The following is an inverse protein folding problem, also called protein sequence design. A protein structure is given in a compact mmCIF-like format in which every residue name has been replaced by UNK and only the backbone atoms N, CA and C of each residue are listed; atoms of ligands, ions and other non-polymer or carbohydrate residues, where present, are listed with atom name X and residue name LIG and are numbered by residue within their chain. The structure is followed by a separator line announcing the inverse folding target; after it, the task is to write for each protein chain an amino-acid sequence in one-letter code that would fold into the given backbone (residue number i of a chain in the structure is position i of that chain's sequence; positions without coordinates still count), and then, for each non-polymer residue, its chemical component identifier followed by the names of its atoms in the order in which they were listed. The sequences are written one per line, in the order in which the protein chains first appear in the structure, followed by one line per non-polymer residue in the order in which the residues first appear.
data_IF_297306903203
#
_entry.id   IF_297306903203
#
_cell.length_a   1.000
_cell.length_b   1.000
_cell.length_c   1.000
_cell.angle_alpha   90.00
_cell.angle_beta   90.00
_cell.angle_gamma   90.00
#
_symmetry.space_group_name_H-M   'P 1'
#
loop_
_entity.id
_entity.type
_entity.pdbx_description
1 polymer ?
#
# COMPACT_ATOMS: atom_id res chain seq x y z
N UNK A 1 5.07 -0.64 18.00
CA UNK A 1 5.45 1.14 17.77
C UNK A 1 6.95 0.97 16.44
N UNK A 2 6.78 1.27 15.57
CA UNK A 2 7.27 1.45 14.48
C UNK A 2 8.62 2.32 14.71
N UNK A 3 9.79 2.05 15.15
CA UNK A 3 10.90 3.23 15.40
C UNK A 3 11.31 4.04 13.71
N UNK A 4 10.92 3.10 12.98
CA UNK A 4 11.58 4.12 11.42
C UNK A 4 11.22 5.54 11.13
N UNK A 5 9.97 5.75 11.35
CA UNK A 5 9.81 7.83 12.01
C UNK A 5 11.07 8.40 12.35
N UNK A 6 10.95 7.79 14.09
CA UNK A 6 11.92 8.37 14.66
C UNK A 6 13.56 8.09 14.19
N UNK A 7 14.00 7.33 13.92
CA UNK A 7 15.37 7.33 13.07
C UNK A 7 15.74 7.99 12.12
N UNK A 8 14.72 8.30 11.13
CA UNK A 8 14.86 8.94 9.76
C UNK A 8 14.53 10.92 10.09
N UNK A 9 13.59 11.03 11.66
CA UNK A 9 13.91 12.24 11.79
C UNK A 9 15.43 12.83 12.78
N UNK A 10 15.60 12.06 13.48
CA UNK A 10 17.00 12.48 13.55
C UNK A 10 18.13 12.66 12.97
N UNK A 11 18.28 11.54 11.70
CA UNK A 11 18.99 11.44 10.91
C UNK A 11 19.02 13.23 10.26
N UNK A 12 17.81 13.13 9.68
CA UNK A 12 17.37 14.48 9.23
C UNK A 12 17.72 16.07 9.95
N UNK A 13 17.66 15.61 11.46
CA UNK A 13 18.33 16.85 11.96
C UNK A 13 19.30 16.65 12.13
N UNK A 14 19.95 15.89 11.96
CA UNK A 14 21.81 15.65 12.24
C UNK A 14 22.46 16.21 11.31
N UNK A 15 21.69 15.82 9.78
CA UNK A 15 22.11 16.61 8.76
C UNK A 15 22.51 17.79 8.77
N UNK A 16 21.41 18.59 8.37
CA UNK A 16 20.75 20.28 8.68
C UNK A 16 21.76 20.52 9.22
N UNK A 17 22.12 20.02 10.92
CA UNK A 17 22.92 21.00 11.86
C UNK A 17 24.45 20.60 11.16
N UNK A 18 24.78 19.64 10.39
CA UNK A 18 26.02 19.85 9.83
C UNK A 18 26.31 20.41 8.50
N UNK A 19 24.90 20.82 7.73
CA UNK A 19 24.82 21.39 6.87
C UNK A 19 25.12 23.01 6.84
N UNK A 20 24.43 23.22 7.88
CA UNK A 20 24.84 24.85 8.70
C UNK A 20 26.25 25.03 9.23
N UNK A 21 26.92 24.16 9.37
CA UNK A 21 27.95 24.33 10.18
C UNK A 21 29.31 24.54 8.36
N UNK A 22 28.63 24.05 7.63
CA UNK A 22 29.05 23.56 6.32
C UNK A 22 29.42 25.02 5.59
N UNK A 23 28.07 25.53 5.58
CA UNK A 23 27.50 26.48 4.16
C UNK A 23 26.59 27.15 5.27
N UNK A 24 27.70 28.31 6.36
CA UNK A 24 27.04 29.61 6.40
C UNK A 24 26.65 30.56 5.87
N UNK A 25 26.60 31.07 4.38
CA UNK A 25 26.09 31.26 4.06
C UNK A 25 24.82 31.04 3.32
N UNK A 26 24.05 30.07 3.49
CA UNK A 26 22.65 29.27 3.23
C UNK A 26 21.80 30.61 3.99
N UNK A 27 20.82 31.12 3.38
CA UNK A 27 19.93 31.87 4.88
C UNK A 27 19.09 30.30 5.34
N UNK A 28 18.87 30.69 6.65
CA UNK A 28 18.02 29.83 8.02
C UNK A 28 17.03 30.17 7.16
N UNK A 29 16.16 30.58 6.50
CA UNK A 29 14.73 30.11 5.89
C UNK A 29 14.85 29.22 4.78
N UNK A 30 15.89 28.81 3.75
CA UNK A 30 16.12 28.19 2.92
C UNK A 30 16.31 26.83 4.00
N UNK A 31 16.69 26.45 4.26
CA UNK A 31 17.19 25.18 5.44
C UNK A 31 15.75 24.33 6.11
N UNK A 32 15.06 25.97 6.68
CA UNK A 32 13.83 25.25 7.43
C UNK A 32 12.70 24.96 6.52
N UNK A 33 12.92 25.84 5.23
CA UNK A 33 11.91 25.40 4.25
C UNK A 33 12.07 23.60 3.40
N UNK A 34 13.07 23.45 3.60
CA UNK A 34 14.18 22.13 2.83
C UNK A 34 13.59 21.16 4.40
N UNK A 35 13.57 21.41 5.63
CA UNK A 35 13.10 20.87 6.30
C UNK A 35 11.48 20.59 6.62
N UNK A 36 10.83 21.16 6.41
CA UNK A 36 9.45 21.09 6.24
C UNK A 36 8.94 19.94 4.92
N UNK A 37 9.44 20.31 4.01
CA UNK A 37 9.71 19.51 2.65
C UNK A 37 9.94 18.45 2.89
N UNK A 38 10.66 17.91 3.79
CA UNK A 38 11.84 16.65 4.01
C UNK A 38 10.67 16.00 5.18
N UNK A 39 10.05 16.63 5.70
CA UNK A 39 9.30 15.81 7.13
C UNK A 39 7.97 15.65 6.27
N UNK A 40 7.56 16.28 5.54
CA UNK A 40 6.11 16.49 4.50
C UNK A 40 5.96 14.99 3.50
N UNK A 41 7.57 15.06 3.32
CA UNK A 41 7.89 13.74 2.54
C UNK A 41 8.14 12.82 3.05
N UNK A 42 8.42 12.52 4.09
CA UNK A 42 8.87 11.33 4.87
C UNK A 42 7.65 10.68 5.83
N UNK A 43 6.45 12.21 6.39
CA UNK A 43 4.99 11.40 6.31
C UNK A 43 4.43 11.03 5.37
N UNK A 44 4.40 11.22 4.11
CA UNK A 44 3.31 10.73 2.87
C UNK A 44 3.99 8.95 2.76
N UNK A 45 5.24 9.03 2.41
CA UNK A 45 5.63 7.35 2.41
C UNK A 45 5.78 6.64 3.69
N UNK A 46 5.61 7.01 5.01
CA UNK A 46 4.92 6.67 5.78
C UNK A 46 3.58 6.13 6.11
N UNK A 47 3.10 7.15 5.51
CA UNK A 47 1.42 6.38 5.65
C UNK A 47 1.26 5.92 4.54
N UNK A 48 1.72 5.71 3.31
CA UNK A 48 1.34 4.94 2.22
C UNK A 48 2.11 3.71 2.34
N UNK A 49 3.00 3.65 2.98
CA UNK A 49 3.93 1.81 3.49
C UNK A 49 2.95 1.08 4.81
N UNK A 50 2.31 1.87 5.58
CA UNK A 50 1.47 1.87 6.55
C UNK A 50 0.06 0.96 5.79
N UNK A 51 -0.40 1.78 4.83
CA UNK A 51 -1.87 1.82 4.30
C UNK A 51 -1.93 0.57 3.34
N UNK A 52 -0.46 0.01 2.69
CA UNK A 52 0.08 -1.19 2.15
C UNK A 52 0.05 -2.25 3.22
N UNK A 53 0.56 -2.06 4.02
CA UNK A 53 0.95 -3.53 5.46
C UNK A 53 -0.10 -3.79 5.54
N UNK A 54 -1.41 -2.65 6.06
CA UNK A 54 -2.79 -2.76 6.71
C UNK A 54 -3.46 -3.90 6.12
N UNK A 55 -4.04 -3.62 4.62
CA UNK A 55 -3.95 -4.61 3.60
C UNK A 55 -3.62 -6.00 3.44
N UNK A 56 -2.08 -5.96 2.99
CA UNK A 56 -1.33 -7.34 3.18
C UNK A 56 -1.60 -8.37 4.75
N UNK A 57 -1.39 -7.49 5.74
CA UNK A 57 -1.61 -8.44 7.18
C UNK A 57 -2.86 -8.78 7.05
N UNK A 58 -4.14 -7.79 6.15
CA UNK A 58 -5.57 -8.25 6.43
C UNK A 58 -5.77 -9.93 6.12
N UNK A 59 -7.11 -10.17 6.60
CA UNK A 59 -7.66 -11.24 6.24
C UNK A 59 -9.32 -11.23 5.66
N UNK A 60 -9.63 -12.23 5.00
CA UNK A 60 -11.16 -12.45 5.10
C UNK A 60 -11.89 -13.08 6.24
N UNK A 61 -13.33 -12.66 6.42
CA UNK A 61 -13.82 -13.57 7.54
C UNK A 61 -13.95 -14.79 7.36
N UNK A 62 -13.92 -15.31 5.91
CA UNK A 62 -14.24 -16.83 6.37
C UNK A 62 -12.64 -17.21 5.79
N UNK A 63 -11.40 -16.75 5.80
CA UNK A 63 -10.27 -17.16 5.77
C UNK A 63 -9.78 -16.62 7.10
N UNK A 64 -9.67 -16.67 8.46
CA UNK A 64 -9.05 -15.85 9.28
C UNK A 64 -7.38 -16.30 9.72
N UNK A 65 -7.06 -17.43 8.95
CA UNK A 65 -5.47 -17.78 9.04
C UNK A 65 -4.96 -17.34 7.99
N UNK A 66 -5.40 -16.68 6.78
CA UNK A 66 -4.97 -16.64 4.92
C UNK A 66 -4.62 -15.07 5.17
N UNK A 67 -3.72 -14.40 4.83
CA UNK A 67 -3.85 -12.84 4.80
C UNK A 67 -3.83 -12.51 3.56
N UNK A 68 -3.71 -11.87 3.03
CA UNK A 68 -4.32 -11.35 1.27
C UNK A 68 -2.81 -11.20 1.16
N UNK A 69 -1.73 -11.07 1.35
CA UNK A 69 -0.38 -11.12 1.24
C UNK A 69 0.03 -12.61 0.82
N UNK A 70 -0.28 -13.57 1.89
CA UNK A 70 -0.25 -14.66 1.29
C UNK A 70 -1.28 -15.43 -0.15
N UNK A 71 -2.11 -15.36 0.04
CA UNK A 71 -3.14 -15.94 -1.14
C UNK A 71 -2.46 -14.70 -2.57
N UNK A 72 -2.66 -13.77 -2.23
CA UNK A 72 -2.41 -13.01 -3.65
C UNK A 72 -0.81 -13.06 -3.70
N UNK A 73 0.19 -13.46 -3.26
CA UNK A 73 1.53 -13.55 -3.61
C UNK A 73 1.84 -15.00 -4.15
N UNK A 74 1.11 -16.34 -3.90
CA UNK A 74 0.73 -17.43 -3.85
C UNK A 74 0.24 -17.51 -5.54
N UNK A 75 -1.21 -17.02 -5.40
CA UNK A 75 -2.11 -16.55 -6.87
C UNK A 75 -1.29 -16.51 -8.29
N UNK A 76 -0.92 -15.09 -7.86
CA UNK A 76 -1.15 -14.02 -9.18
C UNK A 76 0.70 -14.35 -9.37
N UNK A 77 1.46 -14.08 -10.34
CA UNK A 77 2.56 -13.77 -11.17
C UNK A 77 3.13 -11.94 -11.15
N UNK A 78 4.03 -11.78 -10.71
CA UNK A 78 4.55 -10.00 -10.78
C UNK A 78 3.42 -9.22 -9.83
N UNK A 79 3.29 -9.65 -8.40
CA UNK A 79 2.54 -9.43 -7.53
C UNK A 79 3.42 -7.96 -7.04
N UNK A 80 2.29 -6.88 -7.07
CA UNK A 80 2.85 -5.74 -7.05
C UNK A 80 1.56 -4.62 -6.06
N UNK A 81 2.13 -3.94 -4.61
CA UNK A 81 1.32 -3.31 -3.86
C UNK A 81 1.55 -2.05 -3.60
N UNK A 82 0.53 -1.10 -3.93
CA UNK A 82 1.22 0.56 -4.04
C UNK A 82 -0.37 1.56 -3.48
N UNK A 83 -0.01 1.96 -2.24
CA UNK A 83 -1.05 2.99 -1.87
C UNK A 83 -0.88 3.96 -3.53
N UNK A 84 -2.47 4.33 -3.62
CA UNK A 84 -2.96 5.37 -5.06
C UNK A 84 -3.79 6.55 -4.76
N UNK A 85 -3.19 6.89 -3.13
CA UNK A 85 -3.97 7.99 -2.86
C UNK A 85 -5.24 8.05 -2.21
N UNK A 86 -5.57 9.14 -1.77
CA UNK A 86 -7.50 9.12 -1.12
C UNK A 86 -8.36 8.81 -2.17
N UNK A 87 -9.63 8.06 -1.46
CA UNK A 87 -10.75 8.13 -2.42
C UNK A 87 -11.71 9.35 -2.16
N UNK A 88 -12.71 10.02 -2.58
CA UNK A 88 -13.68 11.59 -2.36
C UNK A 88 -14.08 11.45 -1.06
N UNK A 89 -14.00 10.17 -0.67
CA UNK A 89 -14.37 10.26 1.08
C UNK A 89 -13.03 10.64 2.04
N UNK A 90 -12.01 10.58 1.41
CA UNK A 90 -10.74 11.07 2.09
C UNK A 90 -10.07 9.22 2.49
N UNK A 91 -10.53 7.94 2.27
CA UNK A 91 -10.24 7.30 2.34
C UNK A 91 -8.69 6.70 1.77
N UNK A 92 -7.95 5.83 2.04
CA UNK A 92 -6.64 5.07 1.95
C UNK A 92 -7.12 4.51 0.81
N UNK A 93 -6.45 4.66 -0.96
CA UNK A 93 -6.77 3.55 -1.92
C UNK A 93 -5.78 2.49 -1.87
N UNK A 94 -5.65 1.30 -1.91
CA UNK A 94 -4.60 0.45 -2.03
C UNK A 94 -4.61 -0.48 -3.18
N UNK A 95 -3.73 -0.62 -4.21
CA UNK A 95 -3.96 -0.80 -5.59
C UNK A 95 -2.97 -2.38 -5.71
N UNK A 96 -3.68 -3.37 -5.78
CA UNK A 96 -2.25 -4.29 -6.42
C UNK A 96 -2.59 -4.29 -7.59
N UNK A 97 -1.58 -5.33 -8.59
CA UNK A 97 -1.75 -5.75 -9.90
C UNK A 97 -0.76 -7.22 -9.51
N UNK A 98 -1.05 -7.52 -10.53
CA UNK A 98 -0.60 -9.39 -10.73
C UNK A 98 -1.30 -9.76 -12.07
N UNK A 99 -0.41 -10.94 -12.30
CA UNK A 99 -0.93 -11.86 -13.83
C UNK A 99 -1.66 -12.97 -13.25
N UNK A 100 -2.78 -13.54 -13.70
CA UNK A 100 -3.25 -15.22 -13.27
C UNK A 100 -3.68 -15.64 -14.90
N UNK A 101 -3.80 -16.97 -15.22
CA UNK A 101 -4.34 -17.78 -16.01
C UNK A 101 -6.16 -17.06 -16.06
N UNK A 102 -6.81 -17.20 -17.39
CA UNK A 102 -7.93 -16.34 -17.28
C UNK A 102 -8.59 -16.61 -18.06
N UNK A 103 -9.46 -17.94 -18.97
CA UNK A 103 -9.61 -18.14 -20.14
C UNK A 103 -8.47 -19.00 -21.28
N UNK A 104 -7.62 -19.69 -20.45
CA UNK A 104 -6.30 -19.96 -21.06
C UNK A 104 -5.65 -19.05 -21.61
N UNK A 105 -5.25 -17.66 -21.32
CA UNK A 105 -4.75 -16.55 -21.40
C UNK A 105 -3.95 -15.68 -20.43
N UNK A 106 -2.90 -15.44 -20.05
CA UNK A 106 -2.47 -14.79 -19.29
C UNK A 106 -3.11 -13.67 -19.67
N UNK A 107 -3.73 -13.23 -18.18
CA UNK A 107 -4.24 -12.06 -18.09
C UNK A 107 -3.96 -11.00 -17.23
N UNK A 108 -3.77 -9.43 -16.92
CA UNK A 108 -3.59 -8.36 -16.23
C UNK A 108 -4.77 -8.38 -15.16
N UNK A 109 -4.20 -8.51 -13.78
CA UNK A 109 -5.53 -8.23 -12.80
C UNK A 109 -4.89 -7.40 -12.34
N UNK A 110 -6.09 -6.29 -11.90
CA UNK A 110 -6.02 -5.25 -11.01
C UNK A 110 -6.93 -5.18 -9.58
N UNK A 111 -6.66 -5.25 -8.45
CA UNK A 111 -7.65 -5.23 -7.59
C UNK A 111 -7.49 -4.03 -6.82
N UNK A 112 -8.69 -3.42 -6.07
CA UNK A 112 -8.04 -1.72 -5.31
C UNK A 112 -9.18 -2.19 -3.95
N UNK A 113 -8.38 -1.87 -2.98
CA UNK A 113 -8.96 -2.04 -1.54
C UNK A 113 -9.53 -0.32 -1.29
N UNK A 114 -10.46 -0.29 -0.46
CA UNK A 114 -10.65 1.24 -0.03
C UNK A 114 -10.55 0.88 1.97
N UNK A 115 -9.76 1.63 2.65
CA UNK A 115 -9.53 1.48 3.76
C UNK A 115 -10.21 2.09 4.20
N UNK A 116 -11.55 1.74 5.32
CA UNK A 116 -11.95 2.86 6.02
C UNK A 116 -11.05 3.06 7.60
N UNK A 117 -11.23 4.78 7.49
CA UNK A 117 -10.50 5.32 8.59
C UNK A 117 -10.88 5.26 9.74
N UNK A 118 -12.34 5.03 9.92
CA UNK A 118 -12.83 5.58 11.10
C UNK A 118 -13.40 4.07 11.85
N UNK A 119 -12.96 2.89 11.01
CA UNK A 119 -13.53 1.82 11.27
C UNK A 119 -12.29 0.58 11.29
N UNK A 120 -10.87 1.06 11.44
CA UNK A 120 -10.03 -0.03 10.98
C UNK A 120 -9.94 -1.19 10.32
N UNK A 121 -11.30 -1.35 9.44
CA UNK A 121 -11.30 -2.14 8.00
C UNK A 121 -11.23 -1.47 6.20
N UNK A 122 -11.20 -2.46 6.34
CA UNK A 122 -11.23 -2.22 4.14
C UNK A 122 -11.92 -3.29 3.61
N UNK A 123 -12.40 -3.05 2.34
CA UNK A 123 -13.34 -3.41 1.48
C UNK A 123 -12.42 -3.75 0.21
N UNK A 124 -13.02 -4.60 -0.90
CA UNK A 124 -12.25 -4.93 -2.23
C UNK A 124 -13.52 -3.89 -2.99
N UNK A 125 -12.76 -2.95 -3.26
CA UNK A 125 -13.79 -1.43 -3.77
C UNK A 125 -13.90 -1.81 -5.97
N UNK A 126 -12.98 -2.81 -5.97
CA UNK A 126 -13.17 -3.10 -7.39
C UNK A 126 -12.03 -4.13 -7.82
N UNK A 127 -12.12 -4.72 -8.57
CA UNK A 127 -11.40 -5.76 -9.56
C UNK A 127 -11.83 -5.50 -11.09
N UNK A 128 -10.56 -5.51 -11.71
CA UNK A 128 -10.28 -5.67 -13.03
C UNK A 128 -9.69 -6.70 -13.65
N UNK A 129 -10.04 -7.01 -15.15
CA UNK A 129 -9.47 -8.46 -15.50
C UNK A 129 -8.95 -7.65 -16.85
N UNK A 130 -7.98 -7.54 -17.60
CA UNK A 130 -7.11 -7.02 -18.67
C UNK A 130 -7.94 -5.59 -18.99
N UNK A 131 -8.40 -4.46 -17.46
CA UNK A 131 -8.92 -3.28 -17.63
C UNK A 131 -10.77 -3.40 -17.76
N UNK A 132 -11.50 -4.61 -18.13
CA UNK A 132 -12.17 -4.95 -17.86
C UNK A 132 -13.00 -4.88 -16.23
N UNK A 133 -13.84 -4.31 -15.60
CA UNK A 133 -14.19 -4.17 -14.32
C UNK A 133 -15.43 -5.54 -14.35
N UNK A 134 -15.19 -5.85 -13.21
CA UNK A 134 -16.27 -7.35 -13.06
C UNK A 134 -17.03 -6.54 -12.23
N UNK A 135 -17.33 -5.93 -11.72
CA UNK A 135 -18.50 -5.36 -11.05
C UNK A 135 -18.69 -6.30 -10.16
N UNK A 136 -20.22 -6.97 -10.07
CA UNK A 136 -20.63 -7.85 -9.13
C UNK A 136 -20.22 -9.13 -9.30
N UNK A 137 -18.91 -9.66 -9.56
CA UNK A 137 -18.28 -10.71 -9.58
C UNK A 137 -16.87 -10.37 -8.95
N UNK A 138 -16.65 -9.53 -8.60
CA UNK A 138 -15.26 -9.27 -8.19
C UNK A 138 -14.99 -10.28 -6.68
N UNK A 139 -16.33 -10.52 -6.37
CA UNK A 139 -16.15 -11.59 -5.10
C UNK A 139 -15.62 -12.68 -5.32
N UNK A 140 -15.83 -13.49 -6.35
CA UNK A 140 -15.86 -14.71 -7.28
C UNK A 140 -14.20 -15.17 -7.15
N UNK A 141 -13.56 -13.78 -7.81
CA UNK A 141 -12.32 -14.04 -8.10
C UNK A 141 -11.33 -14.40 -6.51
N UNK A 142 -11.63 -13.52 -5.75
CA UNK A 142 -11.32 -13.12 -4.36
C UNK A 142 -11.60 -14.40 -3.75
N UNK A 143 -12.33 -14.46 -3.81
CA UNK A 143 -12.75 -16.50 -3.25
C UNK A 143 -12.19 -17.61 -3.55
N UNK A 144 -11.67 -17.64 -5.09
CA UNK A 144 -11.16 -18.58 -5.71
C UNK A 144 -9.49 -18.35 -5.38
N UNK A 145 -9.13 -17.03 -5.17
CA UNK A 145 -7.58 -16.86 -4.82
C UNK A 145 -7.40 -17.27 -3.73
N UNK A 146 -7.89 -17.22 -2.65
CA UNK A 146 -8.37 -17.96 -1.55
C UNK A 146 -8.66 -19.41 -1.17
N UNK A 147 -9.74 -20.00 -2.18
CA UNK A 147 -9.80 -21.30 -1.96
C UNK A 147 -8.44 -22.34 -2.37
N UNK A 148 -7.94 -21.54 -3.45
CA UNK A 148 -6.82 -22.52 -3.69
C UNK A 148 -5.46 -22.42 -3.05
N UNK A 149 -5.03 -21.31 -1.94
CA UNK A 149 -4.25 -21.12 -1.39
C UNK A 149 -4.54 -22.49 -0.49
N UNK A 150 -5.89 -22.38 0.97
CA UNK A 150 -5.98 -22.88 1.61
C UNK A 150 -6.24 -24.60 0.67
N UNK A 151 -6.33 -24.74 -0.21
CA UNK A 151 -6.22 -26.16 -0.64
C UNK A 151 -5.00 -26.89 -1.32
N UNK A 152 -3.91 -25.74 -1.18
CA UNK A 152 -2.39 -26.25 -1.29
C UNK A 152 -1.32 -26.27 -0.62
N UNK A 153 -2.05 -25.56 0.64
CA UNK A 153 -1.11 -25.37 1.99
C UNK A 153 -1.95 -26.21 2.64
#
# INVERSE_FOLDING_TARGET
KNPVPFIVFMAVVLFFGWLEDKFPKIPIIVIAVLEIIMLIVCFNVAGNASAVASVKGGHPYDYPTITYEDAFEDYFSDPAWKNVGDDEDGNDVVKFTGKCYYHDEIANVEVKFTLHKDEDSFDVSSVKINGEDMGALRNVLIVDVFDEYEQSH
#
